data_IF_205864288484
#
_entry.id   IF_205864288484
#
_cell.length_a   1.000
_cell.length_b   1.000
_cell.length_c   1.000
_cell.angle_alpha   90.00
_cell.angle_beta   90.00
_cell.angle_gamma   90.00
#
_symmetry.space_group_name_H-M   'P 1'
#
loop_
_entity.id
_entity.type
_entity.pdbx_description
1 polymer ?
#
# COMPACT_ATOMS: atom_id res chain seq x y z
N UNK A 1 -6.71 -1.69 16.22
CA UNK A 1 -7.07 -1.56 14.73
C UNK A 1 -8.33 -0.99 14.13
N UNK A 2 -8.39 -0.72 13.27
CA UNK A 2 -9.54 0.07 12.15
C UNK A 2 -10.33 -1.48 11.92
N UNK A 3 -11.03 -1.40 11.66
CA UNK A 3 -12.17 -2.69 11.19
C UNK A 3 -12.83 -1.17 9.65
N UNK A 4 -12.37 -1.80 8.44
CA UNK A 4 -13.37 -0.68 7.29
C UNK A 4 -13.72 -2.13 6.56
N UNK A 5 -14.68 -2.20 6.20
CA UNK A 5 -15.43 -2.85 5.43
C UNK A 5 -16.37 -2.38 4.47
N UNK A 6 -15.72 -3.18 3.30
CA UNK A 6 -16.32 -2.67 1.54
C UNK A 6 -17.75 -3.15 1.57
N UNK A 7 -18.61 -2.48 1.05
CA UNK A 7 -19.79 -3.04 0.03
C UNK A 7 -19.41 -4.08 -1.00
N UNK A 8 -20.48 -4.56 -1.05
CA UNK A 8 -20.45 -5.56 -2.42
C UNK A 8 -20.12 -5.00 -3.85
N UNK A 9 -20.71 -3.63 -4.02
CA UNK A 9 -20.84 -2.49 -5.20
C UNK A 9 -18.95 -1.91 -4.85
N UNK A 10 -18.39 -2.13 -3.83
CA UNK A 10 -17.35 -1.71 -3.55
C UNK A 10 -16.01 -2.72 -4.42
N UNK A 11 -16.19 -3.79 -3.58
CA UNK A 11 -15.57 -4.90 -4.39
C UNK A 11 -15.54 -5.11 -5.78
N UNK A 12 -16.75 -4.93 -6.28
CA UNK A 12 -16.75 -5.48 -7.57
C UNK A 12 -16.25 -3.92 -8.40
N UNK A 13 -16.28 -3.00 -7.97
CA UNK A 13 -15.47 -1.95 -8.79
C UNK A 13 -13.81 -1.95 -8.56
N UNK A 14 -13.78 -2.33 -7.31
CA UNK A 14 -12.43 -2.97 -7.22
C UNK A 14 -11.99 -3.89 -8.18
N UNK A 15 -12.48 -4.86 -8.37
CA UNK A 15 -11.99 -6.33 -9.28
C UNK A 15 -12.39 -5.13 -10.99
N UNK A 16 -12.88 -4.46 -11.54
CA UNK A 16 -12.90 -3.83 -12.61
C UNK A 16 -11.77 -2.91 -12.45
N UNK A 17 -11.07 -2.21 -11.54
CA UNK A 17 -9.91 -1.33 -11.61
C UNK A 17 -9.05 -2.21 -11.68
N UNK A 18 -8.74 -3.59 -11.53
CA UNK A 18 -8.15 -4.41 -11.80
C UNK A 18 -7.13 -4.37 -10.83
N UNK A 19 -7.39 -4.60 -9.43
CA UNK A 19 -7.27 -4.37 -7.94
C UNK A 19 -7.10 -5.93 -7.51
N UNK A 20 -5.79 -5.95 -7.25
CA UNK A 20 -5.46 -7.10 -6.38
C UNK A 20 -5.38 -7.09 -4.56
N UNK A 21 -5.13 -5.23 -4.20
CA UNK A 21 -4.84 -6.08 -3.00
C UNK A 21 -4.90 -4.82 -2.77
N UNK A 22 -5.64 -4.42 -1.47
CA UNK A 22 -5.19 -3.16 -0.47
C UNK A 22 -4.80 -3.00 0.88
N UNK A 23 -3.37 -2.83 1.42
CA UNK A 23 -3.40 -2.50 2.11
C UNK A 23 -3.39 -1.35 3.14
N UNK A 24 -3.81 -1.21 4.62
CA UNK A 24 -3.60 -0.55 5.21
C UNK A 24 -2.05 -0.11 5.91
N UNK A 25 -1.39 0.80 6.00
CA UNK A 25 -0.25 0.96 6.74
C UNK A 25 -0.30 2.24 7.62
N UNK A 26 1.26 2.34 8.26
CA UNK A 26 1.26 3.43 8.75
C UNK A 26 0.52 3.73 10.44
N UNK A 27 0.15 4.27 11.24
CA UNK A 27 0.08 4.51 11.98
C UNK A 27 -1.63 4.08 12.62
N UNK A 28 -2.05 4.32 11.97
CA UNK A 28 -3.23 3.56 11.68
C UNK A 28 -3.62 1.85 11.81
N UNK A 29 -2.60 1.13 10.77
CA UNK A 29 -2.68 -0.09 11.02
C UNK A 29 -1.97 -0.65 12.23
N UNK A 30 -0.74 -0.04 13.32
CA UNK A 30 -0.34 -0.17 14.10
C UNK A 30 -0.79 -0.37 15.05
N UNK A 31 -2.36 0.23 15.25
CA UNK A 31 -2.95 0.51 16.36
C UNK A 31 -2.80 1.56 17.40
N UNK A 32 -1.86 2.68 16.74
CA UNK A 32 -1.93 4.05 17.35
C UNK A 32 -2.61 4.94 16.84
N UNK A 33 -4.03 4.87 16.16
CA UNK A 33 -4.31 6.19 15.55
C UNK A 33 -4.15 6.95 16.20
N UNK A 34 -4.13 8.43 15.86
CA UNK A 34 -4.35 9.57 15.98
C UNK A 34 -5.04 10.52 15.17
N UNK A 35 -5.91 10.97 15.67
CA UNK A 35 -7.22 11.72 15.08
C UNK A 35 -6.19 12.60 14.02
N UNK A 36 -5.45 13.25 13.73
CA UNK A 36 -4.62 14.12 13.38
C UNK A 36 -3.38 13.08 11.89
N UNK A 37 -3.50 11.28 12.58
CA UNK A 37 -2.59 10.79 11.43
C UNK A 37 -3.35 10.57 10.10
N UNK A 38 -2.74 10.24 9.22
CA UNK A 38 -3.42 10.38 7.90
C UNK A 38 -3.56 8.52 7.78
N UNK A 39 -4.73 8.06 6.86
CA UNK A 39 -4.79 7.14 6.75
C UNK A 39 -3.88 6.41 5.09
N UNK A 40 -3.60 5.86 5.30
CA UNK A 40 -2.12 5.70 4.62
C UNK A 40 -2.56 3.68 3.46
N UNK A 41 -2.82 3.96 2.22
CA UNK A 41 -3.41 2.83 1.80
C UNK A 41 -2.80 2.61 0.64
N UNK A 42 -2.43 0.83 0.42
CA UNK A 42 -1.16 0.35 -0.43
C UNK A 42 -2.18 -0.34 -1.30
N UNK A 43 -2.04 -0.39 -2.58
CA UNK A 43 -2.60 -0.51 -4.09
C UNK A 43 -1.92 -1.66 -4.42
N UNK A 44 -2.14 -2.83 -4.47
CA UNK A 44 -1.64 -4.04 -5.43
C UNK A 44 -2.31 -4.08 -7.01
N UNK A 45 -1.85 -4.05 -7.79
CA UNK A 45 -2.94 -3.66 -9.36
C UNK A 45 -2.23 -5.63 -9.48
N UNK A 46 -3.60 -5.78 -10.49
CA UNK A 46 -3.30 -7.15 -10.79
C UNK A 46 -2.29 -7.10 -11.95
N UNK A 47 -2.30 -6.44 -12.82
CA UNK A 47 -1.44 -5.84 -13.71
C UNK A 47 -0.82 -4.60 -13.90
N UNK A 48 0.00 -4.39 -12.92
CA UNK A 48 0.70 -3.06 -12.83
C UNK A 48 1.23 -2.62 -14.34
N UNK A 49 1.61 -3.01 -15.09
CA UNK A 49 2.22 -2.76 -16.47
C UNK A 49 1.19 -2.18 -17.63
N UNK A 50 -0.56 -2.01 -17.38
CA UNK A 50 -1.66 -2.25 -18.27
C UNK A 50 -1.79 -0.52 -17.46
N UNK A 51 -1.44 0.01 -16.04
CA UNK A 51 -2.03 1.06 -15.66
C UNK A 51 -0.93 1.94 -15.35
N UNK A 52 0.78 1.69 -15.70
CA UNK A 52 1.84 2.49 -15.27
C UNK A 52 1.41 4.06 -15.81
N UNK A 53 0.28 4.15 -16.67
CA UNK A 53 0.25 5.91 -17.54
C UNK A 53 -1.21 6.11 -17.02
N UNK A 54 -2.48 5.15 -16.47
CA UNK A 54 -4.15 5.32 -15.93
C UNK A 54 -3.93 5.31 -14.59
N UNK A 55 -2.91 5.15 -13.97
CA UNK A 55 -3.24 5.36 -12.14
C UNK A 55 -3.98 6.32 -12.23
N UNK A 56 -3.95 7.89 -12.22
CA UNK A 56 -4.90 8.30 -12.21
C UNK A 56 -6.40 8.68 -11.88
N UNK A 57 -7.11 7.60 -13.00
CA UNK A 57 -8.33 7.41 -13.29
C UNK A 57 -8.80 6.21 -12.26
N UNK A 58 -7.54 5.25 -11.94
CA UNK A 58 -7.82 4.31 -10.62
C UNK A 58 -7.82 5.36 -9.31
N UNK A 59 -6.40 6.05 -9.18
CA UNK A 59 -6.38 6.86 -7.71
C UNK A 59 -7.80 7.42 -7.56
N UNK A 60 -8.27 8.48 -8.88
CA UNK A 60 -9.63 8.98 -8.44
C UNK A 60 -10.87 8.43 -8.07
N UNK A 61 -10.61 7.32 -8.37
CA UNK A 61 -12.02 6.41 -7.83
C UNK A 61 -12.02 5.74 -6.66
N UNK A 62 -10.74 5.43 -6.41
CA UNK A 62 -9.95 4.80 -5.05
C UNK A 62 -10.59 6.36 -4.07
N UNK A 63 -9.92 7.42 -4.27
CA UNK A 63 -10.25 8.28 -3.63
C UNK A 63 -11.62 8.73 -3.39
N UNK A 64 -12.64 8.56 -4.09
CA UNK A 64 -13.98 8.65 -4.08
C UNK A 64 -14.67 7.54 -2.94
N UNK A 65 -14.12 6.39 -3.34
CA UNK A 65 -14.32 5.45 -2.51
C UNK A 65 -13.95 5.37 -1.02
N UNK A 66 -12.69 5.90 -0.85
CA UNK A 66 -12.63 5.90 0.60
C UNK A 66 -12.76 6.81 1.17
N UNK A 67 -12.85 8.34 0.62
CA UNK A 67 -13.61 8.82 1.11
C UNK A 67 -14.87 8.94 1.98
N UNK A 68 -15.64 8.09 1.01
CA UNK A 68 -16.90 7.54 1.44
C UNK A 68 -17.36 6.49 2.72
N UNK A 69 -16.17 5.54 2.73
CA UNK A 69 -15.73 4.73 4.08
C UNK A 69 -15.16 5.25 4.84
N UNK A 70 -14.29 6.24 5.26
CA UNK A 70 -13.54 6.73 6.45
C UNK A 70 -14.71 7.00 7.25
N UNK A 71 -14.55 7.20 8.58
CA UNK A 71 -15.09 7.75 9.29
C UNK A 71 -14.97 9.21 9.25
N UNK A 72 -16.06 10.18 9.58
CA UNK A 72 -16.36 11.72 9.32
C UNK A 72 -15.83 12.17 10.51
N UNK A 73 -15.76 11.37 11.67
CA UNK A 73 -14.50 12.01 12.69
C UNK A 73 -13.39 12.64 12.38
N UNK A 74 -12.92 11.86 11.69
CA UNK A 74 -11.33 11.93 11.42
C UNK A 74 -11.33 12.91 10.02
N UNK A 75 -12.04 12.85 9.21
CA UNK A 75 -12.39 13.64 7.78
C UNK A 75 -12.46 15.52 8.51
N UNK A 76 -13.42 15.79 9.36
CA UNK A 76 -13.91 16.80 9.92
C UNK A 76 -12.90 17.32 10.42
N UNK A 77 -12.22 16.52 11.60
CA UNK A 77 -10.88 17.04 12.38
C UNK A 77 -9.75 17.77 11.59
N UNK A 78 -9.79 16.78 9.62
CA UNK A 78 -8.57 17.57 9.16
C UNK A 78 -8.89 18.43 8.50
N UNK A 79 -10.49 18.78 8.10
CA UNK A 79 -10.97 19.85 6.87
C UNK A 79 -10.20 20.73 6.83
N UNK A 80 -9.61 21.56 7.61
CA UNK A 80 -9.44 22.96 7.31
C UNK A 80 -8.12 22.80 8.15
N UNK A 81 -7.68 21.76 8.09
CA UNK A 81 -5.73 22.01 7.67
C UNK A 81 -5.00 21.15 6.68
N UNK A 82 -6.28 19.99 5.83
CA UNK A 82 -5.44 19.35 4.56
C UNK A 82 -6.25 19.13 3.68
N UNK A 83 -5.76 19.12 2.36
CA UNK A 83 -6.49 18.44 0.96
C UNK A 83 -6.86 17.52 1.47
N UNK A 84 -6.35 16.74 1.89
CA UNK A 84 -6.08 14.92 1.89
C UNK A 84 -6.47 14.30 3.66
N UNK A 85 -7.20 13.33 3.55
CA UNK A 85 -7.63 12.97 4.96
C UNK A 85 -6.73 11.71 4.80
N UNK A 86 -6.13 10.84 3.48
CA UNK A 86 -5.32 9.71 3.45
C UNK A 86 -4.69 9.74 2.17
N UNK A 87 -3.57 8.78 2.23
CA UNK A 87 -2.52 8.67 1.22
C UNK A 87 -3.07 7.59 0.38
N UNK A 88 -2.96 7.45 -1.21
CA UNK A 88 -3.27 6.10 -2.09
C UNK A 88 -1.84 6.24 -2.83
N UNK A 89 -0.95 5.33 -2.33
CA UNK A 89 0.22 4.71 -3.07
C UNK A 89 -0.13 3.22 -3.46
N UNK A 90 0.42 3.14 -4.76
CA UNK A 90 0.52 2.07 -5.67
C UNK A 90 2.28 1.26 -5.77
N UNK A 91 1.94 0.57 -5.06
CA UNK A 91 2.71 0.05 -4.10
C UNK A 91 4.22 -0.90 -5.33
N UNK A 92 3.54 -1.21 -6.30
CA UNK A 92 4.42 -2.25 -7.42
C UNK A 92 5.15 -0.61 -8.27
N UNK A 93 4.97 0.60 -7.96
CA UNK A 93 5.53 1.30 -8.39
C UNK A 93 6.59 2.64 -7.20
N UNK A 94 6.89 1.63 -6.07
CA UNK A 94 7.48 2.18 -5.38
C UNK A 94 8.90 1.17 -5.21
N UNK A 95 9.76 1.88 -4.35
CA UNK A 95 10.84 0.91 -3.89
C UNK A 95 10.37 -0.09 -3.50
N UNK A 96 11.24 -1.55 -3.64
CA UNK A 96 11.23 -2.93 -2.39
C UNK A 96 11.47 -2.45 -1.29
N UNK A 97 12.53 -2.42 -1.04
CA UNK A 97 12.29 -1.79 0.67
C UNK A 97 10.79 -1.15 1.02
N UNK A 98 10.10 -0.37 0.30
CA UNK A 98 9.32 0.51 1.00
C UNK A 98 7.77 -0.82 0.95
N UNK A 99 7.52 -1.38 -0.02
CA UNK A 99 6.64 -2.24 -0.70
C UNK A 99 6.91 -3.69 0.81
N UNK A 100 8.58 -4.12 1.37
CA UNK A 100 8.41 -4.51 1.99
C UNK A 100 7.85 -4.18 3.60
N UNK A 101 7.84 -3.35 3.64
CA UNK A 101 7.94 -2.44 5.23
C UNK A 101 6.40 -2.64 4.93
N UNK A 102 5.56 -2.29 4.10
CA UNK A 102 4.08 -2.56 4.18
C UNK A 102 3.73 -3.63 4.24
N UNK A 103 3.87 -4.83 3.69
CA UNK A 103 3.72 -5.92 3.41
C UNK A 103 3.78 -6.31 4.76
N UNK A 104 4.85 -6.11 6.06
CA UNK A 104 5.46 -6.40 7.09
C UNK A 104 4.39 -6.03 7.87
N UNK A 105 4.57 -4.68 8.03
CA UNK A 105 3.80 -4.38 9.21
C UNK A 105 2.30 -3.55 9.07
N UNK A 106 1.28 -3.73 7.87
CA UNK A 106 0.44 -3.40 7.38
C UNK A 106 -0.40 -4.62 7.73
N UNK A 107 -2.09 -3.66 7.24
CA UNK A 107 -3.20 -4.78 7.83
C UNK A 107 -3.42 -4.86 5.96
N UNK A 108 -3.83 -6.48 5.48
CA UNK A 108 -4.71 -6.37 4.07
C UNK A 108 -6.32 -5.88 4.65
N UNK A 109 -6.83 -5.29 4.19
CA UNK A 109 -8.51 -4.80 3.96
C UNK A 109 -9.19 -4.91 3.11
N UNK A 110 -8.38 -5.79 1.83
CA UNK A 110 -9.19 -6.50 0.58
C UNK A 110 -8.01 -7.43 0.02
N UNK A 111 -8.27 -8.45 -0.45
CA UNK A 111 -7.88 -9.12 -1.26
C UNK A 111 -9.06 -9.46 -2.43
N UNK A 112 -8.21 -9.61 -3.90
CA UNK A 112 -9.37 -10.44 -4.42
C UNK A 112 -9.26 -12.12 -4.49
N UNK A 113 -7.83 -12.37 -4.44
CA UNK A 113 -7.59 -13.67 -4.27
C UNK A 113 -6.45 -13.81 -3.10
N UNK A 114 -6.48 -14.95 -2.29
CA UNK A 114 -5.34 -15.15 -1.58
C UNK A 114 -4.04 -14.91 -1.62
N UNK A 115 -4.44 -16.39 -2.73
CA UNK A 115 -3.14 -16.97 -3.04
C UNK A 115 -2.18 -15.49 -4.52
N UNK A 116 -2.79 -15.29 -4.77
CA UNK A 116 -2.24 -13.71 -5.81
C UNK A 116 -1.38 -12.75 -4.75
N UNK A 117 -2.26 -12.53 -3.41
CA UNK A 117 -1.79 -12.06 -2.66
C UNK A 117 -0.66 -12.35 -1.58
N UNK A 118 -0.69 -13.99 -1.33
CA UNK A 118 0.38 -14.80 -1.00
C UNK A 118 1.59 -14.92 -2.22
N UNK A 119 1.68 -14.74 -3.18
CA UNK A 119 2.41 -14.57 -4.49
C UNK A 119 3.14 -13.32 -4.16
N UNK A 120 2.25 -12.50 -4.39
CA UNK A 120 3.29 -10.96 -4.49
C UNK A 120 3.82 -11.09 -3.01
N UNK A 121 3.70 -10.77 -2.23
CA UNK A 121 4.39 -11.04 -0.80
C UNK A 121 4.96 -11.67 -1.25
N UNK A 122 5.58 -13.25 -1.39
CA UNK A 122 6.50 -13.95 -1.84
C UNK A 122 7.99 -12.89 -2.34
N UNK A 123 7.49 -12.57 -3.22
CA UNK A 123 8.15 -11.75 -4.71
C UNK A 123 8.96 -10.60 -4.05
N UNK A 124 8.10 -9.96 -3.44
CA UNK A 124 8.47 -8.69 -2.55
C UNK A 124 9.99 -9.51 -1.17
N UNK A 125 9.43 -10.19 -0.48
CA UNK A 125 10.30 -10.86 -0.13
C UNK A 125 11.71 -11.12 -0.37
N UNK A 126 11.50 -12.10 -1.36
CA UNK A 126 12.44 -12.60 -1.94
C UNK A 126 13.51 -11.67 -2.79
N UNK A 127 13.02 -10.22 -2.84
CA UNK A 127 13.97 -9.03 -3.52
C UNK A 127 14.44 -8.54 -2.72
N UNK A 128 13.77 -8.12 -2.00
CA UNK A 128 13.97 -7.51 -0.45
C UNK A 128 15.78 -8.11 -0.10
N UNK A 129 15.65 -9.53 0.27
CA UNK A 129 16.65 -10.42 0.25
C UNK A 129 17.80 -10.37 -0.35
N UNK A 130 17.77 -10.00 -1.39
CA UNK A 130 18.65 -10.30 -3.06
C UNK A 130 19.07 -9.21 -3.07
N UNK A 131 18.26 -8.18 -2.74
CA UNK A 131 18.81 -6.37 -2.79
C UNK A 131 19.75 -6.35 -1.32
N UNK A 132 19.65 -6.99 0.40
CA UNK A 132 20.55 -7.16 1.11
C UNK A 132 21.63 -8.07 0.71
N UNK A 133 21.63 -8.71 0.03
CA UNK A 133 22.75 -10.09 -0.27
C UNK A 133 23.67 -9.17 -1.08
N UNK A 134 23.48 -8.18 -2.38
CA UNK A 134 23.99 -7.49 -3.12
C UNK A 134 24.34 -6.32 -2.34
N UNK A 135 24.22 -5.86 -1.40
CA UNK A 135 24.45 -4.68 -0.79
C UNK A 135 25.60 -5.20 0.31
N UNK A 136 25.64 -6.39 0.83
CA UNK A 136 26.49 -7.13 1.89
C UNK A 136 27.90 -7.26 1.03
N UNK A 137 27.58 -7.86 -0.05
CA UNK A 137 28.63 -8.46 -1.19
C UNK A 137 28.82 -7.07 -1.54
N UNK A 138 28.55 -6.49 -2.02
CA UNK A 138 29.46 -4.69 -2.55
C UNK A 138 30.22 -4.31 -1.60
N UNK A 139 29.79 -3.94 -0.26
CA UNK A 139 30.44 -3.77 1.09
C UNK A 139 31.57 -4.30 1.46
N UNK A 140 31.40 -5.53 0.85
CA UNK A 140 32.53 -6.45 1.48
C UNK A 140 33.52 -6.04 0.84
N UNK A 141 33.19 -6.17 -1.04
CA UNK A 141 34.68 -6.02 -1.82
C UNK A 141 35.14 -4.55 -1.55
N UNK A 142 34.25 -3.53 -1.49
CA UNK A 142 34.51 -2.03 -1.42
C UNK A 142 35.68 -1.97 -0.04
N UNK A 143 35.28 -3.05 1.02
CA UNK A 143 36.18 -2.93 1.89
C UNK A 143 37.79 -3.49 1.82
N UNK A 144 37.66 -4.57 0.93
CA UNK A 144 38.88 -5.24 0.51
C UNK A 144 39.15 -4.28 -0.41
N UNK A 145 39.16 -3.13 -0.74
CA UNK A 145 39.83 -2.16 -1.81
C UNK A 145 40.33 -1.38 -0.98
N UNK A 146 39.86 -1.38 0.06
CA UNK A 146 39.97 -0.06 1.11
C UNK A 146 41.41 -0.82 1.87
N UNK A 147 41.54 -1.93 2.29
CA UNK A 147 42.48 -2.77 3.08
C UNK A 147 43.58 -3.18 2.53
#
# INVERSE_FOLDING_TARGET
>A
MIKIKFSKKQVNLFKKLGIETIYLFGSHAQGNPNPLSDFDFGIVLANPEKYKEKTLDVYLKLYDIFTEILPKRYLSQRFKLREHEFDIVFLQFTPISFQFAVIKNGQVLYERDKENRLKYEEYVIKRKADLKYFHDLSFKRLLERIG
#
